data_IF_465707568051
#
_entry.id   IF_465707568051
#
_cell.length_a   1.000
_cell.length_b   1.000
_cell.length_c   1.000
_cell.angle_alpha   90.00
_cell.angle_beta   90.00
_cell.angle_gamma   90.00
#
_symmetry.space_group_name_H-M   'P 1'
#
loop_
_entity.id
_entity.type
_entity.pdbx_description
1 polymer ?
#
# COMPACT_ATOMS: atom_id res chain seq x y z
N UNK A 1 33.74 5.32 -46.70
CA UNK A 1 32.71 5.16 -45.65
C UNK A 1 32.40 5.13 -44.60
N UNK A 2 32.79 6.15 -43.44
CA UNK A 2 33.53 6.07 -42.38
C UNK A 2 32.09 4.90 -40.93
N UNK A 3 32.18 3.95 -41.20
CA UNK A 3 31.34 2.93 -39.87
C UNK A 3 31.20 3.89 -38.40
N UNK A 4 29.98 4.75 -38.32
CA UNK A 4 30.37 5.21 -37.01
C UNK A 4 29.63 4.39 -36.32
N UNK A 5 30.70 3.64 -35.38
CA UNK A 5 30.27 2.61 -34.37
C UNK A 5 29.52 3.50 -33.64
N UNK A 6 28.54 3.53 -32.70
CA UNK A 6 27.82 4.27 -32.19
C UNK A 6 27.92 3.29 -30.40
N UNK A 7 28.98 3.54 -29.91
CA UNK A 7 29.35 2.70 -28.77
C UNK A 7 28.27 3.36 -27.51
N UNK A 8 26.90 2.50 -27.39
CA UNK A 8 25.89 3.01 -26.57
C UNK A 8 26.77 2.51 -25.31
N UNK A 9 27.43 3.09 -24.60
CA UNK A 9 27.89 3.08 -23.40
C UNK A 9 26.60 2.86 -22.32
N UNK A 10 26.16 1.75 -22.07
CA UNK A 10 24.92 1.53 -20.93
C UNK A 10 25.48 1.86 -19.72
N UNK A 11 25.58 3.36 -19.58
CA UNK A 11 25.37 3.46 -17.91
C UNK A 11 24.62 2.80 -17.34
N UNK A 12 24.93 1.63 -16.85
CA UNK A 12 24.45 1.20 -15.54
C UNK A 12 24.30 1.34 -14.40
N UNK A 13 23.06 2.43 -14.31
CA UNK A 13 22.56 3.20 -13.22
C UNK A 13 22.77 2.22 -12.23
N UNK A 14 24.33 2.51 -11.79
CA UNK A 14 24.03 1.25 -10.17
C UNK A 14 23.03 1.95 -9.35
N UNK A 15 22.09 1.34 -8.86
CA UNK A 15 20.95 1.87 -8.25
C UNK A 15 21.17 1.98 -6.69
N UNK A 16 20.77 2.80 -5.51
CA UNK A 16 21.38 2.46 -4.52
C UNK A 16 19.96 1.71 -3.94
N UNK A 17 20.07 1.19 -2.61
CA UNK A 17 19.24 0.71 -1.68
C UNK A 17 18.49 1.30 -1.69
N UNK A 18 18.25 2.62 -1.73
CA UNK A 18 17.15 3.25 -1.12
C UNK A 18 16.28 3.53 -2.60
N UNK A 19 16.56 3.51 -3.57
CA UNK A 19 16.41 3.97 -5.01
C UNK A 19 15.78 1.98 -5.47
N UNK A 20 16.15 1.46 -5.06
CA UNK A 20 15.85 -0.23 -5.13
C UNK A 20 14.28 -0.45 -4.45
N UNK A 21 14.28 0.39 -3.23
CA UNK A 21 12.90 0.15 -1.87
C UNK A 21 12.37 1.06 -2.29
N UNK A 22 12.52 1.62 -2.90
CA UNK A 22 11.56 3.25 -3.70
C UNK A 22 10.80 2.29 -4.82
N UNK A 23 11.62 2.20 -5.70
CA UNK A 23 11.27 1.98 -7.10
C UNK A 23 10.65 0.28 -7.72
N UNK A 24 10.60 -0.69 -6.57
CA UNK A 24 10.18 -1.92 -6.18
C UNK A 24 8.59 -1.82 -5.26
N UNK A 25 8.42 -0.57 -4.48
CA UNK A 25 7.12 -0.54 -4.26
C UNK A 25 7.26 -0.56 -2.70
N UNK A 26 8.69 -1.44 -2.35
CA UNK A 26 8.60 -1.87 -1.02
C UNK A 26 7.80 -1.05 0.37
N UNK A 27 8.09 -0.03 0.15
CA UNK A 27 7.26 1.24 1.11
C UNK A 27 5.40 1.24 0.83
N UNK A 28 4.96 0.78 0.25
CA UNK A 28 3.92 0.77 0.26
C UNK A 28 3.06 -0.55 1.31
N UNK A 29 4.06 -1.46 1.18
CA UNK A 29 3.54 -2.38 2.37
C UNK A 29 4.24 -1.72 3.72
N UNK A 30 5.59 -1.71 3.68
CA UNK A 30 6.07 -2.35 5.10
C UNK A 30 6.30 0.21 5.69
N UNK A 31 5.82 0.87 4.92
CA UNK A 31 5.63 2.04 5.52
C UNK A 31 4.03 2.34 5.45
N UNK A 32 3.40 1.85 5.23
CA UNK A 32 1.80 1.54 5.91
C UNK A 32 1.25 1.09 6.29
N UNK A 33 1.95 0.53 7.07
CA UNK A 33 1.56 -0.51 8.54
C UNK A 33 0.16 -1.29 8.26
N UNK A 34 0.24 -1.92 6.98
CA UNK A 34 -0.76 -2.91 6.55
C UNK A 34 -0.40 -3.95 7.46
N UNK A 35 -1.64 -4.47 8.06
CA UNK A 35 -1.50 -5.42 9.01
C UNK A 35 -0.82 -6.99 8.31
N UNK A 36 0.18 -7.56 8.67
CA UNK A 36 1.48 -8.29 8.18
C UNK A 36 2.43 -8.53 7.62
N UNK A 37 2.80 -6.54 7.64
CA UNK A 37 3.84 -6.35 6.88
C UNK A 37 4.45 -5.04 8.00
N UNK A 38 5.85 -6.05 8.89
CA UNK A 38 6.58 -5.42 9.71
C UNK A 38 7.48 -4.07 9.19
N UNK A 39 7.28 -3.12 9.93
CA UNK A 39 8.12 -1.80 10.18
C UNK A 39 9.61 -2.90 9.69
N UNK A 40 10.49 -2.10 9.01
CA UNK A 40 11.93 -2.33 8.64
C UNK A 40 12.79 -1.50 9.38
N UNK A 41 12.40 -0.15 10.25
CA UNK A 41 13.08 0.20 10.97
C UNK A 41 13.51 -0.19 12.00
N UNK A 42 12.46 -1.23 12.29
CA UNK A 42 12.90 -2.10 13.39
C UNK A 42 13.73 -3.51 13.58
N UNK A 43 14.01 -3.98 12.02
CA UNK A 43 14.45 -5.11 11.56
C UNK A 43 16.23 -5.41 12.25
N UNK A 44 16.45 -4.47 13.00
CA UNK A 44 17.87 -4.95 13.62
C UNK A 44 17.54 -5.48 15.30
N UNK A 45 16.33 -4.87 15.86
CA UNK A 45 16.02 -5.15 16.71
C UNK A 45 15.26 -6.14 17.25
N UNK A 46 14.26 -6.71 16.60
CA UNK A 46 13.58 -7.77 16.26
C UNK A 46 14.20 -8.78 15.86
N UNK A 47 15.46 -8.72 15.39
CA UNK A 47 16.75 -9.86 14.89
C UNK A 47 16.63 -10.76 14.35
N UNK A 48 15.29 -10.98 13.28
CA UNK A 48 15.07 -12.06 12.89
C UNK A 48 14.48 -11.63 11.78
N UNK A 49 14.73 -12.11 10.57
CA UNK A 49 13.97 -11.83 9.44
C UNK A 49 12.69 -12.74 9.04
N UNK A 50 11.55 -11.85 8.93
CA UNK A 50 10.29 -12.83 8.82
C UNK A 50 10.18 -13.54 9.77
N UNK A 51 10.95 -13.82 10.81
CA UNK A 51 10.98 -14.56 12.21
C UNK A 51 11.71 -15.83 12.34
N UNK A 52 12.37 -16.20 11.41
CA UNK A 52 12.89 -17.38 11.00
C UNK A 52 14.65 -17.09 10.66
N UNK A 53 15.10 -16.02 10.01
CA UNK A 53 16.09 -16.28 9.52
C UNK A 53 17.00 -15.11 10.31
N UNK A 54 18.32 -14.86 10.80
CA UNK A 54 18.85 -14.04 11.42
C UNK A 54 18.95 -12.84 10.51
N UNK A 55 19.28 -11.66 10.82
CA UNK A 55 19.34 -10.56 10.07
C UNK A 55 21.13 -10.27 9.63
N UNK A 56 21.05 -10.71 8.18
CA UNK A 56 22.34 -10.79 7.41
C UNK A 56 22.22 -10.34 6.27
N UNK A 57 22.99 -10.02 5.63
CA UNK A 57 22.31 -9.47 3.93
C UNK A 57 22.30 -10.82 2.92
N UNK A 58 23.26 -11.84 2.92
CA UNK A 58 23.10 -13.47 2.74
C UNK A 58 20.99 -13.83 2.98
N UNK A 59 20.63 -14.00 4.15
CA UNK A 59 19.66 -14.04 4.79
C UNK A 59 18.23 -13.28 4.08
N UNK A 60 18.72 -11.78 3.93
CA UNK A 60 17.62 -10.94 3.68
C UNK A 60 17.17 -11.01 2.44
N UNK A 61 19.08 -11.33 1.42
CA UNK A 61 18.66 -11.43 0.19
C UNK A 61 18.11 -12.81 -0.59
N UNK A 62 18.16 -13.91 0.29
CA UNK A 62 17.45 -15.30 0.07
C UNK A 62 16.00 -14.87 0.54
N UNK A 63 15.27 -14.08 1.09
CA UNK A 63 14.09 -13.42 1.53
C UNK A 63 13.60 -13.24 0.50
N UNK A 64 14.14 -11.71 0.09
CA UNK A 64 13.70 -11.25 -1.07
C UNK A 64 13.53 -11.57 -2.26
N UNK A 65 14.42 -12.91 -2.60
CA UNK A 65 14.18 -13.56 -3.86
C UNK A 65 13.28 -14.58 -3.77
N UNK A 66 12.64 -15.75 -2.86
CA UNK A 66 11.58 -16.31 -2.52
C UNK A 66 11.48 -16.62 -1.35
N UNK A 67 10.12 -15.56 -0.60
CA UNK A 67 9.50 -15.51 0.87
C UNK A 67 9.05 -17.00 0.96
N UNK A 68 8.04 -17.03 -0.02
CA UNK A 68 7.48 -18.47 0.26
C UNK A 68 7.92 -19.44 0.42
N UNK A 69 9.16 -19.98 -0.08
CA UNK A 69 10.18 -20.78 0.32
C UNK A 69 11.06 -21.26 1.63
N UNK A 70 11.32 -19.28 2.12
CA UNK A 70 11.88 -19.03 3.30
C UNK A 70 10.68 -19.47 5.02
N UNK A 71 9.35 -19.29 4.24
CA UNK A 71 8.30 -18.90 5.21
C UNK A 71 6.59 -18.93 4.17
N UNK A 72 6.42 -20.23 4.20
CA UNK A 72 5.37 -20.96 3.79
C UNK A 72 4.16 -19.96 4.26
N UNK A 73 3.09 -19.51 3.24
CA UNK A 73 1.75 -18.66 3.72
C UNK A 73 2.39 -17.39 3.98
N UNK A 74 3.47 -16.84 3.89
CA UNK A 74 3.83 -15.47 3.37
C UNK A 74 3.32 -14.52 2.25
N UNK A 75 2.82 -13.61 2.88
CA UNK A 75 1.45 -12.28 1.71
C UNK A 75 2.81 -11.80 0.95
N UNK A 76 4.13 -11.95 1.16
CA UNK A 76 5.19 -11.12 0.49
C UNK A 76 5.60 -11.59 -0.59
N UNK A 77 5.45 -11.42 -1.64
CA UNK A 77 5.50 -11.20 -3.01
C UNK A 77 7.02 -11.52 -3.52
N UNK A 78 7.86 -12.26 -4.41
CA UNK A 78 9.32 -12.40 -4.72
C UNK A 78 9.40 -11.03 -5.01
N UNK A 79 11.16 -10.26 -4.84
CA UNK A 79 11.53 -9.12 -5.76
C UNK A 79 11.60 -8.55 -6.36
N UNK A 80 11.55 -9.74 -7.61
CA UNK A 80 12.15 -9.76 -8.46
C UNK A 80 13.49 -8.93 -9.27
N UNK A 81 14.41 -8.79 -8.12
CA UNK A 81 15.44 -8.32 -8.36
C UNK A 81 17.05 -8.94 -8.93
N UNK A 82 17.87 -8.94 -9.01
CA UNK A 82 19.13 -9.62 -9.36
C UNK A 82 19.07 -9.70 -8.08
N UNK A 83 20.46 -11.20 -7.86
CA UNK A 83 21.15 -11.22 -6.60
C UNK A 83 22.02 -9.89 -6.36
N UNK A 84 23.00 -9.20 -7.31
CA UNK A 84 23.53 -8.05 -6.69
C UNK A 84 22.53 -7.34 -6.18
N UNK A 85 21.47 -6.72 -6.67
CA UNK A 85 20.52 -5.80 -6.17
C UNK A 85 19.52 -6.13 -4.88
N UNK A 86 19.74 -7.48 -4.85
CA UNK A 86 19.11 -7.71 -3.39
C UNK A 86 20.17 -7.89 -2.33
N UNK A 87 21.36 -8.11 -2.29
CA UNK A 87 22.56 -7.91 -1.41
C UNK A 87 22.78 -6.36 -1.23
N UNK A 88 22.54 -5.67 -2.13
CA UNK A 88 22.40 -3.79 -2.07
C UNK A 88 21.79 -3.09 -1.52
N UNK A 89 20.24 -3.93 -1.70
CA UNK A 89 19.10 -3.40 -0.92
C UNK A 89 19.16 -4.04 0.55
N UNK A 90 19.55 -5.09 0.64
CA UNK A 90 19.82 -6.05 2.50
C UNK A 90 20.62 -4.95 3.10
N UNK A 91 21.83 -4.65 2.46
CA UNK A 91 22.83 -3.93 3.43
C UNK A 91 22.28 -2.04 3.16
N UNK A 92 21.67 -1.91 2.40
CA UNK A 92 20.79 -0.70 3.01
C UNK A 92 19.99 -0.70 3.98
N UNK A 93 19.11 -1.98 4.12
CA UNK A 93 18.24 -1.83 5.10
C UNK A 93 18.58 -2.34 6.23
N UNK A 94 19.74 -3.08 6.65
CA UNK A 94 20.71 -2.89 8.06
C UNK A 94 21.32 -2.23 8.16
N UNK A 95 21.71 -1.32 7.10
CA UNK A 95 22.78 0.07 7.86
C UNK A 95 22.34 1.21 7.94
N UNK A 96 21.04 1.35 7.25
CA UNK A 96 20.87 2.83 6.43
C UNK A 96 19.21 3.07 7.17
N UNK A 97 18.56 1.91 6.83
CA UNK A 97 16.95 1.80 7.50
C UNK A 97 16.29 1.29 8.85
N UNK A 98 17.52 0.40 8.85
CA UNK A 98 17.69 -0.26 10.66
C UNK A 98 18.23 0.60 11.29
N UNK A 99 18.83 1.55 10.99
CA UNK A 99 19.62 2.16 11.76
C UNK A 99 19.13 3.99 11.90
N UNK A 100 18.43 4.13 11.56
CA UNK A 100 17.82 5.32 11.54
C UNK A 100 16.78 4.84 12.91
N UNK A 101 17.10 5.32 13.83
CA UNK A 101 16.33 5.36 15.30
C UNK A 101 15.27 6.21 14.36
N UNK A 102 14.24 5.48 14.35
CA UNK A 102 13.17 6.42 14.29
C UNK A 102 13.07 7.60 14.75
N UNK A 103 13.29 8.74 14.47
CA UNK A 103 12.57 9.62 15.11
C UNK A 103 10.93 10.01 14.89
N UNK A 104 9.90 8.91 15.52
CA UNK A 104 8.36 8.88 15.66
C UNK A 104 8.26 9.38 14.70
N UNK A 105 7.61 8.90 13.59
CA UNK A 105 7.27 10.50 12.67
C UNK A 105 5.75 10.82 13.75
N UNK A 106 5.98 12.20 13.87
CA UNK A 106 4.85 12.46 14.84
C UNK A 106 3.72 11.73 14.29
N UNK A 107 2.73 11.48 15.62
CA UNK A 107 1.96 10.29 15.84
C UNK A 107 0.78 11.20 14.34
N UNK A 108 0.79 10.60 13.26
CA UNK A 108 0.12 10.62 12.29
C UNK A 108 -1.39 11.21 12.83
N UNK A 109 -1.38 12.79 12.57
CA UNK A 109 -2.53 13.23 13.49
C UNK A 109 -3.74 12.45 12.60
N UNK A 110 -4.17 11.52 13.54
CA UNK A 110 -5.39 10.53 12.78
C UNK A 110 -6.20 12.08 12.47
N UNK A 111 -6.48 12.14 11.30
CA UNK A 111 -7.58 13.37 10.84
C UNK A 111 -8.74 12.32 11.54
N UNK A 112 -9.53 13.50 11.96
CA UNK A 112 -10.59 12.74 12.97
C UNK A 112 -11.12 12.29 11.46
N UNK A 113 -11.50 10.95 11.57
CA UNK A 113 -12.07 11.22 10.74
C UNK A 113 -13.79 11.91 10.80
N UNK A 114 -13.69 12.44 9.28
CA UNK A 114 -14.95 13.05 9.20
C UNK A 114 -16.00 12.28 10.06
N UNK A 115 -16.56 12.54 11.21
CA UNK A 115 -18.36 12.07 11.71
C UNK A 115 -18.89 12.95 10.58
N UNK A 116 -19.06 12.42 9.84
CA UNK A 116 -19.85 12.59 8.76
C UNK A 116 -21.29 12.50 9.38
N UNK A 117 -21.80 13.17 9.71
CA UNK A 117 -22.94 13.52 10.37
C UNK A 117 -23.93 12.58 9.30
N UNK A 118 -23.76 11.13 9.75
CA UNK A 118 -25.19 10.42 8.50
C UNK A 118 -26.02 11.12 9.03
N UNK A 119 -26.51 11.13 9.60
CA UNK A 119 -27.92 12.19 10.08
C UNK A 119 -28.02 13.53 9.22
N UNK A 120 -27.26 14.60 8.82
CA UNK A 120 -27.60 15.52 7.99
C UNK A 120 -27.66 15.12 6.14
N UNK A 121 -27.11 14.15 6.04
CA UNK A 121 -27.42 14.06 4.81
C UNK A 121 -28.53 12.96 4.67
N UNK A 122 -29.03 12.07 5.82
CA UNK A 122 -30.47 11.15 6.10
C UNK A 122 -31.95 11.89 5.87
N UNK A 123 -31.94 13.21 6.44
CA UNK A 123 -33.02 13.33 6.47
C UNK A 123 -33.44 13.96 4.57
N UNK A 124 -33.05 14.67 3.94
CA UNK A 124 -33.18 15.60 2.82
C UNK A 124 -33.63 14.04 2.21
N UNK A 125 -33.27 13.05 2.25
CA UNK A 125 -33.95 11.93 0.96
C UNK A 125 -34.87 11.36 1.98
N UNK A 126 -35.01 11.10 3.00
CA UNK A 126 -36.87 10.33 3.52
C UNK A 126 -37.71 11.84 2.97
N UNK A 127 -37.89 12.97 3.43
CA UNK A 127 -38.15 14.14 2.79
C UNK A 127 -38.52 14.37 1.51
N UNK A 128 -37.97 14.14 0.35
CA UNK A 128 -38.07 13.25 -0.63
C UNK A 128 -38.80 12.74 -1.18
N UNK A 129 -38.64 11.38 -0.71
CA UNK A 129 -39.70 10.07 -0.59
C UNK A 129 -40.86 10.58 -0.18
N UNK A 130 -41.20 10.89 1.08
CA UNK A 130 -42.58 11.54 1.49
C UNK A 130 -43.42 12.65 -0.02
N UNK A 131 -42.18 13.26 -0.28
CA UNK A 131 -42.90 14.21 -1.14
C UNK A 131 -43.64 13.22 -2.43
N UNK A 132 -42.81 12.36 -2.70
CA UNK A 132 -43.03 11.61 -3.88
C UNK A 132 -44.40 10.99 -3.62
N UNK A 133 -44.35 10.19 -2.40
CA UNK A 133 -45.36 9.20 -2.67
C UNK A 133 -47.01 9.98 -2.01
N UNK A 134 -46.58 11.17 -1.99
CA UNK A 134 -47.95 11.97 -1.80
C UNK A 134 -48.43 12.44 -2.42
N UNK A 135 -47.31 12.78 -3.89
CA UNK A 135 -47.55 13.87 -5.14
C UNK A 135 -48.37 12.47 -5.65
N UNK A 136 -47.70 11.23 -6.16
CA UNK A 136 -47.99 9.86 -6.72
C UNK A 136 -49.59 9.24 -5.94
N UNK A 137 -49.80 9.60 -4.94
CA UNK A 137 -51.17 9.02 -4.66
C UNK A 137 -52.07 10.50 -4.55
N UNK A 138 -51.78 11.58 -4.93
CA UNK A 138 -52.82 12.78 -5.08
C UNK A 138 -52.98 12.39 -6.47
N UNK A 139 -52.01 12.05 -7.34
CA UNK A 139 -52.37 11.54 -9.07
C UNK A 139 -52.76 10.76 -9.09
N UNK A 140 -52.99 9.44 -8.54
CA UNK A 140 -53.77 8.22 -8.35
C UNK A 140 -55.21 8.71 -8.27
N UNK A 141 -55.62 9.42 -7.13
CA UNK A 141 -56.83 9.99 -6.99
C UNK A 141 -57.87 10.62 -7.65
N UNK A 142 -56.93 11.12 -8.40
CA UNK A 142 -57.35 12.30 -9.57
C UNK A 142 -58.22 11.27 -10.62
N UNK A 143 -57.45 10.12 -11.17
CA UNK A 143 -56.72 9.33 -12.45
C UNK A 143 -58.45 7.93 -11.62
N UNK A 144 -59.05 7.92 -10.69
CA UNK A 144 -60.20 7.09 -10.53
C UNK A 144 -61.13 7.15 -11.39
N UNK A 145 -61.42 6.23 -11.76
CA UNK A 145 -63.25 6.26 -12.58
C UNK A 145 -64.33 6.99 -12.15
N UNK A 146 -64.20 7.68 -13.11
CA UNK A 146 -65.55 9.30 -12.82
C UNK A 146 -66.72 7.99 -13.06
N UNK A 147 -67.27 7.21 -11.99
CA UNK A 147 -68.52 6.49 -12.29
C UNK A 147 -69.96 7.43 -12.26
N UNK A 148 -69.96 7.60 -13.79
CA UNK A 148 -71.26 7.95 -14.47
C UNK A 148 -72.26 7.50 -13.86
N UNK A 149 -73.31 8.16 -13.49
CA UNK A 149 -74.78 7.59 -13.46
C UNK A 149 -75.11 7.83 -14.44
#
# INVERSE_FOLDING_TARGET
MIKLAFLMSSIAFAQTGEELYNTRGCASCHEMQIAGCPDLTTLKEDGKVAGVLDVTPENISKWLENPQEVKPGTAMPPSGLSEEQRLKLANWLINEKAGVVSVASPPRKVRPEPKLAYAQVAYPIAGLWAFCMVAFFSMISRLGPKNGS
#
